data_IF_691231202867
#
_entry.id   IF_691231202867
#
_cell.length_a   1.000
_cell.length_b   1.000
_cell.length_c   1.000
_cell.angle_alpha   90.00
_cell.angle_beta   90.00
_cell.angle_gamma   90.00
#
_symmetry.space_group_name_H-M   'P 1'
#
loop_
_entity.id
_entity.type
_entity.pdbx_description
1 polymer ?
#
# COMPACT_ATOMS: atom_id res chain seq x y z
N UNK A 1 10.45 1.56 8.42
CA UNK A 1 10.65 -0.33 9.03
C UNK A 1 12.17 -0.24 10.30
N UNK A 2 11.81 -1.37 10.77
CA UNK A 2 12.79 -1.98 11.92
C UNK A 2 13.52 -3.07 11.61
N UNK A 3 14.83 -3.22 12.35
CA UNK A 3 15.87 -4.59 12.13
C UNK A 3 15.09 -4.69 13.52
N UNK A 4 15.18 -6.29 13.67
CA UNK A 4 15.40 -6.79 14.23
C UNK A 4 15.70 -8.52 14.12
N UNK A 5 16.69 -8.96 14.56
CA UNK A 5 17.55 -10.56 14.81
C UNK A 5 17.40 -10.42 13.63
N UNK A 6 17.85 -9.55 12.01
CA UNK A 6 18.10 -9.58 10.60
C UNK A 6 17.52 -10.08 9.78
N UNK A 7 15.64 -9.55 10.82
CA UNK A 7 14.22 -9.34 9.84
C UNK A 7 14.29 -7.75 9.89
N UNK A 8 13.16 -7.42 8.90
CA UNK A 8 12.99 -6.22 8.80
C UNK A 8 11.29 -6.48 8.49
N UNK A 9 10.87 -5.52 9.75
CA UNK A 9 9.26 -5.48 9.69
C UNK A 9 8.78 -3.64 9.52
N UNK A 10 7.83 -3.61 8.41
CA UNK A 10 7.65 -2.20 7.80
C UNK A 10 6.00 -2.08 8.41
N UNK A 11 5.32 -0.87 8.64
CA UNK A 11 4.15 -0.62 9.06
C UNK A 11 4.09 1.14 8.70
N UNK A 12 2.92 1.71 8.00
CA UNK A 12 2.95 3.27 8.42
C UNK A 12 1.08 3.23 8.40
N UNK A 13 0.60 4.09 9.23
CA UNK A 13 -0.26 4.60 9.48
C UNK A 13 -0.57 5.98 9.39
N UNK A 14 -1.93 6.52 8.78
CA UNK A 14 -2.40 7.80 8.37
C UNK A 14 -3.23 8.63 10.23
N UNK A 15 -2.71 8.93 10.81
CA UNK A 15 -3.72 9.60 12.18
C UNK A 15 -4.55 11.03 11.81
N UNK A 16 -5.65 11.04 12.65
CA UNK A 16 -6.16 12.26 12.57
C UNK A 16 -5.45 13.34 13.59
N UNK A 17 -5.00 14.87 13.90
CA UNK A 17 -4.57 15.57 15.01
C UNK A 17 -5.70 16.68 14.77
N UNK A 18 -6.74 16.33 16.25
CA UNK A 18 -7.42 17.22 16.33
C UNK A 18 -9.20 17.05 15.77
N UNK A 19 -9.77 17.48 15.18
CA UNK A 19 -10.87 17.78 14.12
C UNK A 19 -10.38 17.73 12.95
N UNK A 20 -10.80 17.18 12.02
CA UNK A 20 -10.13 16.84 10.56
C UNK A 20 -11.90 17.12 9.67
N UNK A 21 -11.33 17.44 8.70
CA UNK A 21 -12.88 17.62 7.83
C UNK A 21 -13.09 16.69 7.15
N UNK A 22 -14.34 16.54 7.04
CA UNK A 22 -15.24 15.25 6.47
C UNK A 22 -14.68 14.67 5.07
N UNK A 23 -14.05 15.41 4.26
CA UNK A 23 -13.34 15.16 3.05
C UNK A 23 -11.87 14.09 3.20
N UNK A 24 -11.22 15.02 4.44
CA UNK A 24 -9.85 14.42 4.83
C UNK A 24 -10.39 12.91 5.64
N UNK A 25 -11.90 12.85 6.34
CA UNK A 25 -12.16 11.57 7.35
C UNK A 25 -12.02 10.54 5.96
N UNK A 26 -12.83 11.11 4.78
CA UNK A 26 -13.20 9.74 3.73
C UNK A 26 -12.09 9.28 3.26
N UNK A 27 -10.93 9.94 2.91
CA UNK A 27 -9.90 10.06 2.42
C UNK A 27 -8.96 9.05 3.18
N UNK A 28 -9.00 9.07 4.59
CA UNK A 28 -7.71 8.03 5.53
C UNK A 28 -8.94 6.45 5.29
N UNK A 29 -10.36 6.95 5.46
CA UNK A 29 -11.30 5.82 5.26
C UNK A 29 -10.99 5.14 4.10
N UNK A 30 -11.18 5.47 3.17
CA UNK A 30 -10.80 4.97 1.51
C UNK A 30 -9.49 4.50 1.20
N UNK A 31 -8.43 5.08 1.81
CA UNK A 31 -7.13 4.64 1.93
C UNK A 31 -6.84 3.23 2.49
N UNK A 32 -7.62 3.66 3.70
CA UNK A 32 -7.58 2.25 4.88
C UNK A 32 -8.26 0.91 4.30
N UNK A 33 -9.48 1.23 3.47
CA UNK A 33 -10.48 0.18 3.03
C UNK A 33 -9.98 -0.50 1.92
N UNK A 34 -8.98 0.58 1.27
CA UNK A 34 -7.94 0.14 -0.01
C UNK A 34 -7.09 -0.94 0.30
N UNK A 35 -6.02 -0.75 1.13
CA UNK A 35 -5.48 -1.44 1.75
C UNK A 35 -5.85 -2.62 2.27
N UNK A 36 -6.96 -3.03 3.02
CA UNK A 36 -7.51 -4.25 3.39
C UNK A 36 -7.92 -5.23 2.44
N UNK A 37 -8.75 -4.45 1.32
CA UNK A 37 -9.33 -4.97 -0.34
C UNK A 37 -7.78 -5.55 -0.69
N UNK A 38 -6.93 -5.47 -0.88
CA UNK A 38 -5.73 -5.90 -1.54
C UNK A 38 -5.07 -6.59 -0.82
N UNK A 39 -5.35 -6.63 0.57
CA UNK A 39 -4.51 -8.11 1.69
C UNK A 39 -5.30 -9.31 1.30
N UNK A 40 -7.08 -8.70 1.26
CA UNK A 40 -7.98 -10.08 1.14
C UNK A 40 -7.16 -11.30 -0.43
N UNK A 41 -6.43 -9.82 -1.79
CA UNK A 41 -6.17 -11.09 -2.85
C UNK A 41 -4.69 -11.15 -2.57
N UNK A 42 -4.39 -11.21 -1.40
CA UNK A 42 -2.76 -11.53 -1.27
C UNK A 42 -3.24 -13.35 -0.47
N UNK A 43 -3.35 -13.82 -1.65
CA UNK A 43 -3.89 -15.73 -1.71
C UNK A 43 -2.92 -16.15 -2.14
N UNK A 44 -2.21 -17.24 -1.68
CA UNK A 44 -1.83 -18.38 -2.68
C UNK A 44 -2.43 -18.64 -3.81
N UNK A 45 -1.43 -18.83 -5.20
CA UNK A 45 -2.65 -18.99 -6.44
C UNK A 45 -2.97 -18.05 -7.21
N UNK A 46 -3.16 -16.53 -6.37
CA UNK A 46 -3.33 -15.31 -6.84
C UNK A 46 -2.32 -15.15 -8.15
N UNK A 47 -2.20 -13.58 -8.43
CA UNK A 47 -1.19 -12.98 -9.09
C UNK A 47 -1.17 -11.89 -8.45
N UNK A 48 -0.03 -11.31 -8.50
CA UNK A 48 0.30 -9.72 -7.71
C UNK A 48 -0.62 -8.76 -8.13
N UNK A 49 -1.06 -8.56 -9.33
CA UNK A 49 -1.56 -7.18 -9.73
C UNK A 49 -3.15 -7.80 -9.52
N UNK A 50 -3.51 -9.25 -8.81
CA UNK A 50 -5.03 -8.96 -8.84
C UNK A 50 -4.55 -8.16 -6.74
N UNK A 51 -4.31 -7.94 -6.07
CA UNK A 51 -4.21 -6.89 -5.06
C UNK A 51 -3.56 -5.66 -5.36
N UNK A 52 -3.14 -5.20 -6.22
CA UNK A 52 -2.98 -3.70 -7.19
C UNK A 52 -4.52 -3.39 -7.80
N UNK A 53 -5.40 -4.38 -8.72
CA UNK A 53 -6.01 -4.11 -9.33
C UNK A 53 -7.43 -3.81 -7.91
N UNK A 54 -7.32 -4.38 -7.02
CA UNK A 54 -8.36 -4.59 -5.37
C UNK A 54 -8.27 -3.21 -5.26
N UNK A 55 -6.95 -2.64 -4.81
CA UNK A 55 -6.59 -0.82 -4.21
C UNK A 55 -7.00 -0.39 -5.02
N UNK A 56 -6.44 -0.31 -6.76
CA UNK A 56 -6.90 0.92 -7.69
C UNK A 56 -8.41 0.81 -7.88
N UNK A 57 -9.31 -0.31 -8.26
CA UNK A 57 -10.66 0.03 -8.25
C UNK A 57 -11.43 0.29 -6.77
N UNK A 58 -11.00 0.30 -5.67
CA UNK A 58 -11.84 1.10 -4.37
C UNK A 58 -11.27 1.94 -4.55
N UNK A 59 -10.25 2.76 -4.60
CA UNK A 59 -9.84 3.97 -5.01
C UNK A 59 -10.69 4.64 -5.86
N UNK A 60 -10.51 4.56 -7.36
CA UNK A 60 -11.43 5.15 -7.78
C UNK A 60 -12.40 5.49 -7.83
N UNK A 61 -13.29 4.48 -7.48
CA UNK A 61 -14.70 4.30 -6.99
C UNK A 61 -14.69 5.44 -6.16
N UNK A 62 -14.07 6.38 -5.41
CA UNK A 62 -14.60 7.22 -4.34
C UNK A 62 -13.99 8.43 -5.43
N UNK A 63 -13.21 8.39 -6.51
CA UNK A 63 -12.87 9.43 -6.94
C UNK A 63 -11.60 10.11 -7.10
N UNK A 64 -10.69 9.18 -6.00
CA UNK A 64 -9.14 9.54 -5.58
C UNK A 64 -8.31 8.64 -6.69
N UNK A 65 -6.98 8.78 -6.26
CA UNK A 65 -6.19 8.41 -7.45
C UNK A 65 -4.94 7.76 -6.73
N UNK A 66 -4.54 6.56 -7.19
CA UNK A 66 -3.36 6.20 -6.74
C UNK A 66 -1.74 6.86 -7.05
N UNK A 67 -1.27 6.91 -6.36
CA UNK A 67 0.31 7.39 -6.47
C UNK A 67 1.10 6.37 -7.65
N UNK A 68 1.39 6.43 -8.65
CA UNK A 68 2.71 5.82 -9.48
C UNK A 68 3.87 5.57 -9.53
N UNK A 69 4.58 6.48 -8.37
CA UNK A 69 5.98 6.48 -8.53
C UNK A 69 6.56 5.54 -6.91
N UNK A 70 5.59 5.49 -6.23
CA UNK A 70 5.96 4.53 -4.82
C UNK A 70 5.08 3.40 -5.02
N UNK A 71 5.46 2.20 -4.60
CA UNK A 71 4.88 1.52 -4.75
C UNK A 71 5.57 -0.28 -3.41
N UNK A 72 4.43 -0.89 -3.08
CA UNK A 72 4.85 -1.94 -1.54
C UNK A 72 6.14 -3.17 -2.23
N UNK A 73 6.62 -3.81 -1.62
CA UNK A 73 7.88 -4.49 -1.55
C UNK A 73 7.66 -6.16 -1.22
N UNK A 74 8.73 -6.62 -1.79
CA UNK A 74 9.36 -8.33 -0.73
C UNK A 74 9.83 -7.50 0.33
N UNK A 75 9.94 -8.25 1.54
CA UNK A 75 10.22 -7.72 2.68
C UNK A 75 10.77 -8.73 3.41
N UNK A 76 12.32 -8.80 4.07
CA UNK A 76 12.52 -10.06 5.04
C UNK A 76 13.71 -10.04 5.54
N UNK A 77 14.76 -10.14 4.97
CA UNK A 77 16.19 -10.01 5.15
C UNK A 77 16.61 -8.66 4.73
N UNK A 78 16.01 -8.01 3.44
CA UNK A 78 16.35 -6.54 3.49
C UNK A 78 15.07 -5.83 3.54
N UNK A 79 15.40 -4.43 3.87
CA UNK A 79 13.95 -3.45 3.71
C UNK A 79 13.18 -3.50 2.69
N UNK A 80 13.70 -3.17 1.75
CA UNK A 80 13.23 -3.88 0.16
C UNK A 80 13.45 -4.98 -0.37
N UNK A 81 12.97 -5.94 -0.83
CA UNK A 81 12.89 -7.16 -1.55
C UNK A 81 11.99 -6.89 -3.22
N UNK A 82 12.28 -7.77 -3.94
CA UNK A 82 11.88 -8.84 -4.71
C UNK A 82 10.33 -9.27 -4.10
N UNK A 83 8.76 -8.94 -4.68
CA UNK A 83 8.77 -8.75 -5.92
C UNK A 83 8.23 -6.66 -5.65
N UNK A 84 8.42 -5.96 -6.27
CA UNK A 84 7.27 -4.86 -6.17
C UNK A 84 6.02 -5.31 -6.53
N UNK A 85 5.29 -3.94 -5.81
CA UNK A 85 3.82 -4.26 -5.43
C UNK A 85 3.20 -3.60 -5.74
N UNK A 86 3.17 -2.67 -6.84
CA UNK A 86 2.20 -1.81 -7.54
C UNK A 86 1.19 -1.93 -6.24
N UNK A 87 0.45 -0.65 -6.47
CA UNK A 87 -1.15 -0.05 -5.83
C UNK A 87 -1.92 0.06 -7.25
N UNK A 88 -1.52 -0.06 -8.50
CA UNK A 88 -2.41 0.05 -9.64
C UNK A 88 -2.31 -1.04 -10.26
N UNK A 89 -3.00 -1.32 -11.46
CA UNK A 89 -2.87 -2.57 -12.71
C UNK A 89 -3.90 -3.17 -12.78
N UNK A 90 -3.82 -4.05 -13.95
CA UNK A 90 -4.85 -4.85 -14.21
C UNK A 90 -4.76 -6.16 -13.56
N UNK A 91 -5.95 -7.01 -13.30
CA UNK A 91 -5.94 -8.35 -12.41
C UNK A 91 -5.38 -9.34 -13.16
N UNK A 92 -4.94 -10.55 -13.03
CA UNK A 92 -4.14 -11.45 -13.63
C UNK A 92 -2.81 -11.27 -14.33
N UNK A 93 -2.09 -10.33 -13.52
CA UNK A 93 -0.95 -10.06 -14.15
C UNK A 93 0.46 -10.12 -13.10
N UNK A 94 1.40 -10.22 -13.40
CA UNK A 94 2.77 -10.38 -12.27
C UNK A 94 3.17 -11.78 -11.83
N UNK A 95 3.89 -11.75 -10.87
CA UNK A 95 4.09 -13.17 -10.18
C UNK A 95 2.87 -13.61 -9.53
N UNK A 96 3.22 -14.97 -9.55
CA UNK A 96 1.95 -15.81 -8.86
C UNK A 96 2.40 -15.66 -7.26
N UNK A 97 1.54 -15.27 -6.65
CA UNK A 97 1.92 -15.39 -4.78
C UNK A 97 1.70 -16.86 -4.83
N UNK A 98 2.51 -16.97 -4.28
CA UNK A 98 3.12 -18.45 -3.33
C UNK A 98 3.54 -18.07 -1.44
N UNK A 99 2.89 -19.30 -1.00
CA UNK A 99 3.13 -19.68 0.42
C UNK A 99 4.33 -19.23 1.06
N UNK A 100 4.79 -18.28 2.17
CA UNK A 100 5.60 -18.01 2.12
C UNK A 100 6.37 -16.56 1.90
N UNK A 101 5.89 -16.13 1.03
CA UNK A 101 6.07 -14.83 0.72
C UNK A 101 5.57 -13.81 1.69
N UNK A 102 6.15 -12.66 1.81
CA UNK A 102 5.93 -11.59 2.60
C UNK A 102 5.93 -10.47 1.87
N UNK A 103 5.17 -9.37 1.47
CA UNK A 103 4.80 -8.44 1.41
C UNK A 103 4.42 -7.49 2.60
N UNK A 104 5.13 -6.31 2.28
CA UNK A 104 4.71 -4.96 2.23
C UNK A 104 3.43 -4.55 1.23
N UNK A 105 2.26 -4.14 1.64
CA UNK A 105 1.28 -3.97 1.28
C UNK A 105 0.86 -2.23 1.69
N UNK A 106 1.46 -1.09 0.54
CA UNK A 106 1.12 0.11 1.08
C UNK A 106 0.83 1.15 0.05
N UNK A 107 -0.71 1.37 0.53
CA UNK A 107 -1.45 1.81 -0.64
C UNK A 107 -1.15 3.85 -0.42
N UNK A 108 -0.49 4.61 -1.11
CA UNK A 108 -0.41 5.89 -1.00
C UNK A 108 -1.80 6.51 -1.99
N UNK A 109 -2.64 6.91 -1.36
CA UNK A 109 -3.86 7.63 -2.08
C UNK A 109 -3.77 9.06 -2.14
N UNK A 110 -4.06 9.61 -3.26
CA UNK A 110 -4.35 11.38 -3.53
C UNK A 110 -5.57 11.30 -3.90
N UNK A 111 -6.22 12.67 -3.04
CA UNK A 111 -7.23 13.48 -3.20
C UNK A 111 -7.40 13.60 -4.78
N UNK A 112 -6.61 14.17 -5.52
CA UNK A 112 -6.09 14.55 -6.81
C UNK A 112 -5.98 13.40 -7.71
N UNK A 113 -4.52 14.23 -8.49
CA UNK A 113 -4.45 13.17 -9.39
C UNK A 113 -2.83 12.43 -9.47
N UNK A 114 -2.73 11.11 -9.77
CA UNK A 114 -1.33 10.59 -9.08
C UNK A 114 -0.24 10.89 -9.10
N UNK A 115 -0.30 12.03 -9.78
CA UNK A 115 1.36 12.66 -9.86
C UNK A 115 1.82 12.93 -8.43
N UNK A 116 3.42 12.76 -8.01
CA UNK A 116 3.81 13.73 -6.96
C UNK A 116 5.32 13.99 -8.07
N UNK A 117 5.93 14.94 -6.95
CA UNK A 117 7.26 15.44 -7.15
C UNK A 117 7.75 15.70 -6.04
N UNK A 118 9.55 15.33 -5.77
CA UNK A 118 10.33 15.22 -4.83
C UNK A 118 10.79 16.69 -5.27
N UNK A 119 10.69 17.10 -3.60
CA UNK A 119 11.09 18.36 -3.06
C UNK A 119 12.32 18.67 -3.22
N UNK A 120 13.32 19.88 -2.75
CA UNK A 120 14.54 19.81 -3.30
C UNK A 120 15.60 19.31 -2.03
N UNK A 121 14.70 18.62 -0.94
CA UNK A 121 15.57 17.88 0.02
C UNK A 121 15.79 16.53 -0.59
N UNK A 122 15.49 16.42 -1.72
CA UNK A 122 15.62 14.66 -2.46
C UNK A 122 15.08 13.88 -1.76
N UNK A 123 13.68 13.97 -0.82
CA UNK A 123 13.16 12.98 -0.03
C UNK A 123 12.01 13.18 -0.26
N UNK A 124 11.16 14.71 0.33
CA UNK A 124 9.89 14.76 0.46
C UNK A 124 9.61 14.30 -0.51
N UNK A 125 8.08 13.72 -0.33
CA UNK A 125 7.23 13.51 -1.92
C UNK A 125 5.91 14.39 -1.33
N UNK A 126 5.51 15.51 -2.36
CA UNK A 126 4.03 15.67 -2.15
C UNK A 126 3.31 15.67 -3.48
N UNK A 127 2.15 15.66 -3.35
CA UNK A 127 1.56 15.75 -4.43
C UNK A 127 1.36 17.24 -5.06
N UNK A 128 1.53 17.01 -6.85
CA UNK A 128 1.99 18.40 -7.48
C UNK A 128 0.66 19.03 -7.79
N UNK A 129 -0.43 18.71 -7.36
CA UNK A 129 -1.49 19.88 -7.21
C UNK A 129 -1.35 20.08 -5.73
N UNK A 130 -0.90 19.75 -4.93
CA UNK A 130 -0.68 19.89 -3.56
C UNK A 130 -2.07 20.12 -2.62
N UNK A 131 -2.86 18.71 -2.92
CA UNK A 131 -4.21 18.61 -2.29
C UNK A 131 -3.66 16.99 -1.42
N UNK A 132 -4.72 16.55 -0.42
CA UNK A 132 -4.49 15.61 0.76
C UNK A 132 -4.08 14.47 0.03
N UNK A 133 -2.85 13.60 0.54
CA UNK A 133 -2.78 12.65 0.59
C UNK A 133 -2.48 11.51 1.78
N UNK A 134 -2.85 10.33 1.41
CA UNK A 134 -3.21 9.31 3.06
C UNK A 134 -2.21 8.05 2.59
N UNK A 135 -1.59 7.38 3.50
CA UNK A 135 -0.52 6.23 3.49
C UNK A 135 -1.05 5.15 4.24
N UNK A 136 -1.41 4.02 4.34
CA UNK A 136 -1.55 2.92 5.31
C UNK A 136 -0.75 1.80 4.84
N UNK A 137 0.41 1.39 5.35
CA UNK A 137 0.67 0.01 5.21
C UNK A 137 0.87 -1.02 6.00
N UNK A 138 0.76 -2.38 5.35
CA UNK A 138 0.92 -4.04 6.54
C UNK A 138 1.78 -4.31 5.39
N UNK A 139 2.92 -5.43 6.60
CA UNK A 139 3.83 -6.67 6.00
C UNK A 139 2.66 -7.57 6.57
N UNK A 140 2.56 -8.29 5.15
CA UNK A 140 2.00 -9.44 5.02
C UNK A 140 2.43 -10.83 4.38
N UNK A 141 2.41 -11.84 5.51
CA UNK A 141 2.74 -13.35 5.41
C UNK A 141 1.87 -13.76 4.54
N UNK A 142 1.94 -14.44 2.99
CA UNK A 142 1.10 -15.42 2.75
C UNK A 142 1.17 -16.51 3.24
N UNK A 143 -0.26 -17.36 3.58
CA UNK A 143 -0.21 -18.80 4.28
C UNK A 143 -0.58 -19.52 3.37
N UNK A 144 -0.90 -20.57 3.61
CA UNK A 144 -1.38 -21.60 3.21
C UNK A 144 -3.40 -21.72 3.13
N UNK A 145 -3.43 -20.77 4.41
CA UNK A 145 -4.52 -19.92 5.80
C UNK A 145 -5.20 -19.29 4.97
N UNK A 146 -4.14 -18.36 4.00
CA UNK A 146 -4.56 -16.97 3.45
C UNK A 146 -3.50 -16.02 3.87
N UNK A 147 -3.91 -14.57 3.78
CA UNK A 147 -3.14 -13.66 4.11
C UNK A 147 -2.72 -13.31 5.71
N UNK A 148 -1.61 -12.86 6.18
CA UNK A 148 -1.39 -13.28 7.75
C UNK A 148 -1.07 -11.70 7.72
N UNK A 149 -1.59 -10.73 8.43
CA UNK A 149 -0.96 -9.03 8.76
C UNK A 149 0.12 -9.56 9.72
N UNK A 150 1.22 -8.57 10.17
CA UNK A 150 2.51 -9.38 10.89
C UNK A 150 2.97 -7.84 11.79
N UNK A 151 2.01 -7.03 10.98
CA UNK A 151 2.00 -5.65 11.90
C UNK A 151 0.65 -4.55 12.59
N UNK A 152 0.21 -5.52 13.17
CA UNK A 152 -0.88 -4.74 13.94
C UNK A 152 -0.59 -3.82 14.73
N UNK A 153 -1.15 -2.27 14.80
CA UNK A 153 -0.78 -1.19 15.73
C UNK A 153 -1.42 -0.76 16.29
#
# INVERSE_FOLDING_TARGET
GVLYDGYYGDAAITVPVGKISERAERLLRVTQEALYKGIEKAQAGNRLYDISAAIQNHVEKYGYSVVRQFVGHGIGRSLHEDPQVPNFGKPGQGPRLKEGMVLAIEPMVNEGTYEVEILSDGWTAVTKDRKLSAHFEHTVAITENGPQILSII
#
